data_IF_924855329782
#
_entry.id   IF_924855329782
#
_cell.length_a   1.000
_cell.length_b   1.000
_cell.length_c   1.000
_cell.angle_alpha   90.00
_cell.angle_beta   90.00
_cell.angle_gamma   90.00
#
_symmetry.space_group_name_H-M   'P 1'
#
loop_
_entity.id
_entity.type
_entity.pdbx_description
1 polymer ?
#
# COMPACT_ATOMS: atom_id res chain seq x y z
N UNK A 1 9.19 11.86 9.95
CA UNK A 1 9.70 10.44 9.74
C UNK A 1 8.12 9.84 9.13
N UNK A 2 7.76 9.11 7.90
CA UNK A 2 6.66 8.67 7.54
C UNK A 2 7.00 6.85 7.84
N UNK A 3 6.11 6.26 8.27
CA UNK A 3 5.81 4.84 8.27
C UNK A 3 4.47 4.26 7.95
N UNK A 4 4.35 2.87 7.93
CA UNK A 4 2.92 2.77 7.57
C UNK A 4 3.34 1.42 8.12
N UNK A 5 2.21 0.20 8.49
CA UNK A 5 1.98 -1.59 9.23
C UNK A 5 1.22 -2.02 7.85
N UNK A 6 1.44 -3.21 7.76
CA UNK A 6 0.48 -4.03 7.31
C UNK A 6 0.81 -5.34 8.01
N UNK A 7 -1.05 -5.78 7.86
CA UNK A 7 -1.26 -6.79 9.15
C UNK A 7 -2.42 -7.72 8.56
N UNK A 8 -2.05 -8.88 8.42
CA UNK A 8 -3.13 -10.84 8.78
C UNK A 8 -4.21 -10.02 9.11
N UNK A 9 -4.57 -9.19 9.89
CA UNK A 9 -6.35 -9.19 10.44
C UNK A 9 -6.49 -7.80 10.21
N UNK A 10 -7.92 -7.30 9.98
CA UNK A 10 -8.00 -6.12 10.10
C UNK A 10 -7.43 -5.08 11.47
N UNK A 11 -7.62 -3.71 11.50
CA UNK A 11 -6.96 -3.33 10.05
C UNK A 11 -5.86 -3.60 9.19
N UNK A 12 -6.19 -3.97 8.05
CA UNK A 12 -5.05 -4.35 7.53
C UNK A 12 -3.77 -3.50 6.71
N UNK A 13 -4.10 -2.20 7.01
CA UNK A 13 -2.89 -1.16 6.60
C UNK A 13 -3.47 -0.01 7.89
N UNK A 14 -1.89 0.13 8.30
CA UNK A 14 -2.15 1.80 9.01
C UNK A 14 -0.68 2.65 8.98
N UNK A 15 -1.49 4.00 8.60
CA UNK A 15 -0.07 4.65 8.12
C UNK A 15 -0.06 5.83 9.16
N UNK A 16 1.34 6.37 9.52
CA UNK A 16 1.64 6.83 10.71
C UNK A 16 2.96 8.24 10.77
N UNK A 17 2.72 9.33 10.85
CA UNK A 17 3.51 10.19 10.92
C UNK A 17 3.89 10.70 11.80
N UNK A 18 5.60 10.44 12.03
CA UNK A 18 6.41 10.70 13.27
C UNK A 18 6.64 12.08 12.97
N UNK A 19 6.79 13.06 14.38
CA UNK A 19 7.68 14.03 13.86
C UNK A 19 8.88 14.26 14.22
N UNK A 20 9.21 15.19 13.80
CA UNK A 20 11.11 15.21 14.21
C UNK A 20 11.56 15.47 15.26
N UNK A 21 10.10 15.45 16.41
CA UNK A 21 10.59 15.03 17.98
C UNK A 21 10.42 14.00 18.28
N UNK A 22 9.67 12.97 17.60
CA UNK A 22 9.80 11.97 17.68
C UNK A 22 8.12 11.15 18.25
N UNK A 23 7.19 12.15 18.41
CA UNK A 23 6.31 12.22 18.74
C UNK A 23 5.40 11.70 17.44
N UNK A 24 4.84 10.27 17.95
CA UNK A 24 4.07 9.67 16.78
C UNK A 24 2.69 10.21 17.03
N UNK A 25 1.92 10.88 15.28
CA UNK A 25 0.67 10.78 15.44
C UNK A 25 0.02 9.65 15.35
N UNK A 26 -1.58 10.20 16.14
CA UNK A 26 -2.85 9.28 15.95
C UNK A 26 -2.52 8.20 14.08
N UNK A 27 -2.61 7.27 14.33
CA UNK A 27 -2.81 6.26 12.98
C UNK A 27 -3.62 6.97 11.98
N UNK A 28 -3.41 6.75 11.18
CA UNK A 28 -4.62 6.71 9.50
C UNK A 28 -4.39 5.24 8.89
N UNK A 29 -5.92 4.81 9.25
CA UNK A 29 -5.79 3.60 9.03
C UNK A 29 -6.35 3.45 7.63
N UNK A 30 -5.74 2.78 6.68
CA UNK A 30 -6.59 2.41 4.80
C UNK A 30 -6.65 1.65 4.74
N UNK A 31 -7.78 1.32 4.48
CA UNK A 31 -9.30 0.60 4.07
C UNK A 31 -8.83 -0.42 2.69
N UNK A 32 -8.43 -1.52 2.77
CA UNK A 32 -8.41 -2.09 1.50
C UNK A 32 -8.81 -3.48 1.52
N UNK A 33 -9.32 -4.53 0.82
CA UNK A 33 -10.41 -5.26 0.76
C UNK A 33 -9.93 -6.59 1.72
N UNK A 34 -8.72 -7.10 1.60
CA UNK A 34 -7.99 -7.92 1.91
C UNK A 34 -6.65 -8.06 2.65
N UNK A 35 -6.25 -8.39 2.91
CA UNK A 35 -4.88 -8.60 3.62
C UNK A 35 -3.63 -9.06 2.44
N UNK A 36 -3.20 -8.13 2.36
CA UNK A 36 -2.00 -8.32 1.00
C UNK A 36 -0.69 -8.31 1.60
N UNK A 37 0.29 -8.56 0.94
CA UNK A 37 1.79 -7.99 1.29
C UNK A 37 2.13 -6.98 0.69
N UNK A 38 2.27 -5.62 1.21
CA UNK A 38 2.47 -4.15 1.41
C UNK A 38 3.59 -3.90 1.67
N UNK A 39 4.91 -4.68 0.65
CA UNK A 39 6.46 -4.36 1.57
C UNK A 39 6.70 -3.26 1.82
N UNK A 40 6.33 -2.55 0.56
CA UNK A 40 7.10 -0.84 0.67
C UNK A 40 5.75 0.03 0.24
N UNK A 41 5.93 1.53 0.35
CA UNK A 41 4.92 2.53 -0.25
C UNK A 41 5.62 3.63 -0.37
N UNK A 42 5.69 4.70 -1.45
CA UNK A 42 6.07 5.93 -1.39
C UNK A 42 5.47 7.03 -0.67
N UNK A 43 6.99 7.85 -0.45
CA UNK A 43 6.57 9.18 -0.19
C UNK A 43 6.96 10.40 -1.32
N UNK A 44 6.30 11.39 -1.50
CA UNK A 44 5.99 12.48 -2.39
C UNK A 44 6.58 13.89 -1.30
N UNK A 45 6.66 14.80 -1.78
CA UNK A 45 7.12 16.08 -1.66
C UNK A 45 5.11 16.56 -0.97
N UNK A 46 4.09 15.66 -0.98
CA UNK A 46 2.89 16.31 -0.89
C UNK A 46 1.97 14.74 -0.77
N UNK A 47 2.42 14.09 -0.77
CA UNK A 47 1.47 12.15 -0.83
C UNK A 47 2.33 11.42 -0.35
N UNK A 48 1.37 10.26 0.65
CA UNK A 48 1.96 8.99 0.78
C UNK A 48 1.16 7.93 -0.38
N UNK A 49 1.90 7.55 -0.80
CA UNK A 49 1.01 6.18 -1.86
C UNK A 49 1.45 4.89 -1.40
N UNK A 50 0.22 4.32 -1.98
CA UNK A 50 0.19 3.18 -1.00
C UNK A 50 -0.12 1.79 -2.42
N UNK A 51 0.71 0.68 -2.53
CA UNK A 51 0.18 -0.10 -3.53
C UNK A 51 -0.62 -1.19 -3.13
N UNK A 52 -1.72 -1.48 -3.39
CA UNK A 52 -2.34 -2.39 -3.45
C UNK A 52 -2.33 -3.38 -4.12
N UNK A 53 -1.39 -3.95 -4.31
CA UNK A 53 -1.21 -4.68 -4.97
C UNK A 53 -1.52 -6.91 -5.00
N UNK A 54 -1.76 -7.48 -5.83
CA UNK A 54 -2.37 -9.02 -5.83
C UNK A 54 -1.47 -10.20 -5.02
N UNK A 55 -0.89 -9.72 -4.28
CA UNK A 55 -0.53 -10.73 -3.18
C UNK A 55 -0.53 -10.76 -1.85
N UNK A 56 -1.88 -11.84 -2.02
CA UNK A 56 -2.71 -11.77 -0.84
C UNK A 56 -2.29 -13.18 0.08
N UNK A 57 -2.24 -12.87 1.10
CA UNK A 57 -2.31 -13.90 2.20
C UNK A 57 -3.16 -14.66 2.79
N UNK A 58 -3.05 -15.76 1.98
CA UNK A 58 -3.08 -17.22 2.12
C UNK A 58 -2.76 -18.39 2.77
N UNK A 59 -3.03 -18.20 4.44
CA UNK A 59 -2.47 -19.00 4.90
C UNK A 59 -2.97 -20.78 4.84
N UNK A 60 -4.22 -20.83 4.41
CA UNK A 60 -4.73 -22.59 3.98
C UNK A 60 -4.28 -23.13 3.22
N UNK A 61 -3.79 -22.19 2.01
CA UNK A 61 -2.98 -23.01 0.86
C UNK A 61 -1.45 -23.83 1.37
N UNK A 62 -0.83 -23.25 2.30
CA UNK A 62 0.18 -24.05 3.10
C UNK A 62 -0.34 -25.25 3.57
N UNK A 63 -1.24 -25.48 4.45
CA UNK A 63 -1.52 -26.40 4.94
C UNK A 63 -1.84 -27.53 3.75
N UNK A 64 -2.36 -27.04 2.91
CA UNK A 64 -2.92 -27.92 1.18
C UNK A 64 -1.56 -28.70 0.73
N UNK A 65 -0.48 -28.26 0.40
CA UNK A 65 0.78 -28.62 -0.49
C UNK A 65 1.92 -27.36 -0.65
N UNK A 66 2.16 -27.05 0.68
CA UNK A 66 3.50 -26.60 0.53
C UNK A 66 3.91 -25.20 -0.23
N UNK A 67 2.78 -24.48 -0.55
CA UNK A 67 2.52 -23.50 -0.99
C UNK A 67 3.13 -22.30 -0.34
N UNK A 68 3.72 -21.28 -0.30
CA UNK A 68 3.97 -20.00 0.33
C UNK A 68 2.94 -19.34 0.80
N UNK A 69 3.11 -19.07 1.96
CA UNK A 69 2.01 -17.82 2.78
C UNK A 69 1.11 -16.98 1.69
N UNK A 70 1.71 -16.33 0.86
CA UNK A 70 1.44 -15.26 0.19
C UNK A 70 1.52 -15.77 -1.09
N UNK A 71 0.17 -15.56 -2.17
CA UNK A 71 -0.12 -16.28 -3.50
C UNK A 71 -0.54 -15.01 -3.87
N UNK A 72 0.38 -14.82 -5.48
CA UNK A 72 -0.09 -13.93 -6.68
C UNK A 72 -1.72 -14.68 -7.35
N UNK A 73 -2.34 -13.41 -7.25
CA UNK A 73 -3.94 -13.64 -8.23
C UNK A 73 -3.34 -12.58 -9.55
N UNK A 74 -3.41 -13.88 -10.71
CA UNK A 74 -2.99 -12.56 -11.91
C UNK A 74 -4.86 -11.99 -12.45
N UNK A 75 -5.71 -12.37 -11.79
CA UNK A 75 -7.18 -12.36 -11.85
C UNK A 75 -7.54 -10.97 -11.35
N UNK A 76 -6.67 -10.60 -10.62
CA UNK A 76 -7.00 -9.02 -9.81
C UNK A 76 -5.93 -8.02 -10.27
N UNK A 77 -7.44 -6.72 -10.52
CA UNK A 77 -6.57 -5.79 -11.02
C UNK A 77 -5.27 -5.11 -9.75
N UNK A 78 -4.39 -4.91 -9.78
CA UNK A 78 -3.77 -3.54 -8.74
C UNK A 78 -3.99 -1.97 -8.58
N UNK A 79 -3.97 -1.45 -7.28
CA UNK A 79 -4.56 -0.56 -6.91
C UNK A 79 -3.63 0.04 -6.54
N UNK A 80 -3.06 2.06 -7.21
CA UNK A 80 -2.71 2.56 -6.18
C UNK A 80 -3.63 3.70 -5.42
N UNK A 81 -3.32 4.10 -4.10
CA UNK A 81 -4.06 4.79 -3.19
C UNK A 81 -3.05 6.19 -2.81
N UNK A 82 -3.58 7.51 -3.65
CA UNK A 82 -2.86 8.46 -3.16
C UNK A 82 -3.31 9.19 -2.02
N UNK A 83 -2.95 9.56 -0.99
CA UNK A 83 -2.94 10.26 0.27
C UNK A 83 -2.67 11.22 0.60
N UNK A 84 -2.84 12.86 1.03
CA UNK A 84 -1.85 13.97 1.27
C UNK A 84 -1.36 13.16 2.38
N UNK A 85 0.13 13.36 2.15
CA UNK A 85 1.08 12.50 3.32
C UNK A 85 0.94 13.16 5.22
N UNK A 86 -0.13 14.46 5.40
CA UNK A 86 -0.78 14.52 6.33
C UNK A 86 -1.92 14.54 6.92
N UNK A 87 -2.80 14.00 5.84
CA UNK A 87 -4.21 13.48 6.39
C UNK A 87 -4.21 13.10 7.13
N UNK A 88 -5.60 13.23 8.06
CA UNK A 88 -6.02 12.54 9.80
C UNK A 88 -6.94 11.56 9.56
N UNK A 89 -7.47 11.24 8.30
CA UNK A 89 -8.65 9.81 7.88
C UNK A 89 -8.25 9.60 6.39
N UNK A 90 -8.50 8.64 6.02
CA UNK A 90 -8.49 8.26 4.76
C UNK A 90 -9.38 8.92 3.84
N UNK A 91 -10.20 9.62 4.12
CA UNK A 91 -11.34 10.12 2.58
C UNK A 91 -10.83 10.98 1.82
N UNK A 92 -9.67 11.46 2.05
CA UNK A 92 -9.03 11.88 0.89
C UNK A 92 -7.58 11.52 0.06
N UNK A 93 -7.84 9.86 0.58
CA UNK A 93 -7.23 8.99 -0.33
C UNK A 93 -8.04 9.30 -1.71
N UNK A 94 -7.41 8.81 -2.99
CA UNK A 94 -7.67 8.64 -4.37
C UNK A 94 -6.84 7.19 -5.04
N UNK A 95 -8.34 6.21 -5.44
CA UNK A 95 -7.86 5.21 -5.68
C UNK A 95 -7.66 5.15 -7.06
N UNK A 96 -6.24 4.82 -7.62
CA UNK A 96 -5.99 4.55 -9.36
C UNK A 96 -5.64 3.17 -9.47
N UNK A 97 -6.60 2.58 -10.04
CA UNK A 97 -7.03 1.34 -10.91
C UNK A 97 -5.57 0.75 -12.15
N UNK A 98 -4.62 0.02 -12.10
CA UNK A 98 -3.90 -0.36 -12.68
C UNK A 98 -4.05 -1.93 -13.63
N UNK A 99 -3.85 -2.06 -14.20
CA UNK A 99 -3.35 -3.40 -15.06
C UNK A 99 -2.34 -4.80 -13.93
N UNK A 100 -2.55 -5.76 -13.74
CA UNK A 100 -2.45 -6.88 -12.95
C UNK A 100 -0.79 -6.38 -13.07
N UNK A 101 -0.08 -6.15 -11.72
CA UNK A 101 1.14 -6.46 -11.45
C UNK A 101 2.20 -6.36 -10.16
N UNK A 102 3.15 -6.60 -9.47
CA UNK A 102 3.78 -6.59 -8.62
C UNK A 102 4.89 -5.48 -8.70
N UNK A 103 4.97 -4.86 -7.21
CA UNK A 103 6.23 -3.98 -7.34
C UNK A 103 6.67 -4.35 -6.02
N UNK A 104 7.53 -4.41 -5.07
CA UNK A 104 8.24 -5.02 -4.05
C UNK A 104 9.08 -3.82 -3.68
N UNK A 105 10.13 -3.32 -4.03
CA UNK A 105 10.58 -1.57 -3.93
C UNK A 105 10.13 -0.73 -4.58
N UNK A 106 10.18 0.46 -4.13
CA UNK A 106 10.12 1.89 -4.59
C UNK A 106 11.28 2.65 -4.83
N UNK A 107 11.36 2.95 -6.10
CA UNK A 107 12.40 4.18 -6.58
C UNK A 107 11.86 5.41 -7.22
N UNK A 108 12.61 6.31 -6.76
CA UNK A 108 12.63 7.78 -6.99
C UNK A 108 12.02 7.72 -8.56
N UNK A 109 12.96 7.66 -9.09
CA UNK A 109 12.81 7.91 -10.36
C UNK A 109 11.48 6.83 -11.23
N UNK A 110 11.50 5.77 -10.86
CA UNK A 110 10.45 4.69 -11.83
C UNK A 110 8.96 5.07 -10.63
N UNK A 111 8.60 5.60 -9.90
CA UNK A 111 7.71 6.09 -9.20
C UNK A 111 7.23 7.51 -9.95
N UNK A 112 8.04 8.42 -10.04
CA UNK A 112 7.58 9.72 -10.40
C UNK A 112 7.13 9.04 -12.37
N UNK A 113 7.47 8.69 -12.56
CA UNK A 113 7.09 8.10 -14.36
C UNK A 113 5.53 6.95 -14.53
N UNK A 114 5.58 6.49 -13.19
CA UNK A 114 4.39 5.66 -13.02
C UNK A 114 3.59 6.80 -12.90
N UNK A 115 3.33 7.79 -11.78
CA UNK A 115 2.57 8.81 -11.50
C UNK A 115 2.31 9.82 -12.74
N UNK A 116 3.32 10.33 -13.36
CA UNK A 116 3.27 11.04 -14.38
C UNK A 116 2.60 10.33 -15.25
N UNK A 117 1.96 9.08 -15.55
CA UNK A 117 1.17 8.41 -16.72
C UNK A 117 -0.41 8.74 -15.95
N UNK A 118 0.09 8.41 -14.61
CA UNK A 118 -1.68 8.23 -13.95
C UNK A 118 -2.32 9.30 -13.53
N UNK A 119 -2.08 10.84 -13.31
CA UNK A 119 -1.73 12.42 -13.32
C UNK A 119 -2.40 12.99 -14.72
N UNK A 120 -1.99 12.44 -15.77
CA UNK A 120 -2.24 13.10 -16.58
C UNK A 120 -3.85 12.33 -17.42
N UNK A 121 -4.07 11.33 -17.22
CA UNK A 121 -5.38 10.99 -16.99
C UNK A 121 -6.41 10.97 -15.90
#
# INVERSE_FOLDING_TARGET
MFAFGYSRTQPYVMYRVISKDGVMNDPVQITIPESIMMHDFAITQNYAIFMDLPLYFRPKEMVKGEKFSYLFDPTKKARFGILPRYAKNELQIKWFELPTCFIFHTGEFYFSLCLFHFLLL
#
